data_IF_893504434717
#
_entry.id   IF_893504434717
#
_cell.length_a   1.000
_cell.length_b   1.000
_cell.length_c   1.000
_cell.angle_alpha   90.00
_cell.angle_beta   90.00
_cell.angle_gamma   90.00
#
_symmetry.space_group_name_H-M   'P 1'
#
loop_
_entity.id
_entity.type
_entity.pdbx_description
1 polymer ?
#
# COMPACT_ATOMS: atom_id res chain seq x y z
N UNK A 1 59.12 -17.50 18.27
CA UNK A 1 59.85 -16.52 18.84
C UNK A 1 59.35 -15.20 18.73
N UNK A 2 59.10 -14.52 19.70
CA UNK A 2 58.92 -12.94 20.06
C UNK A 2 57.56 -12.45 19.50
N UNK A 3 56.52 -12.89 21.01
CA UNK A 3 56.76 -11.71 22.09
C UNK A 3 55.80 -10.30 21.61
N UNK A 4 54.79 -10.09 21.87
CA UNK A 4 53.90 -9.36 23.43
C UNK A 4 54.14 -7.95 22.94
N UNK A 5 53.05 -7.22 23.50
CA UNK A 5 52.53 -6.57 23.84
C UNK A 5 50.69 -6.04 24.32
N UNK A 6 50.71 -5.78 25.76
CA UNK A 6 49.21 -6.21 26.06
C UNK A 6 49.50 -4.43 26.27
N UNK A 7 48.39 -3.42 26.09
CA UNK A 7 48.41 -2.48 26.72
C UNK A 7 47.17 -2.11 26.98
N UNK A 8 46.81 -2.14 28.60
CA UNK A 8 45.32 -1.99 29.40
C UNK A 8 45.54 -0.37 29.40
N UNK A 9 44.45 0.50 29.22
CA UNK A 9 44.21 1.62 29.41
C UNK A 9 43.16 1.69 29.93
N UNK A 10 42.69 2.04 31.34
CA UNK A 10 42.36 2.18 32.28
C UNK A 10 41.18 3.74 32.13
N UNK A 11 40.14 3.98 32.07
CA UNK A 11 39.70 4.91 32.12
C UNK A 11 38.29 4.86 33.18
N UNK A 12 39.25 5.99 34.08
CA UNK A 12 38.38 7.01 35.12
C UNK A 12 36.69 7.28 34.44
N UNK A 13 35.75 6.81 35.44
CA UNK A 13 34.67 7.06 35.91
C UNK A 13 34.56 8.23 36.81
N UNK A 14 34.07 9.01 36.33
CA UNK A 14 33.86 10.72 36.69
C UNK A 14 32.51 10.69 37.04
N UNK A 15 32.22 10.50 38.77
CA UNK A 15 30.55 10.84 39.22
C UNK A 15 30.71 12.50 39.16
N UNK A 16 29.65 12.78 39.14
CA UNK A 16 28.42 14.51 39.29
C UNK A 16 27.41 14.47 39.78
N UNK A 17 27.78 14.97 41.15
CA UNK A 17 26.55 14.56 41.43
C UNK A 17 26.09 16.01 41.17
N UNK A 18 24.78 16.18 41.59
CA UNK A 18 23.66 17.39 41.31
C UNK A 18 22.93 17.63 42.73
N UNK A 19 23.75 19.41 42.75
CA UNK A 19 23.26 19.74 44.01
C UNK A 19 21.67 20.06 44.07
N UNK A 20 20.59 19.33 45.00
CA UNK A 20 19.01 20.14 44.99
C UNK A 20 19.69 21.69 46.30
N UNK A 21 19.45 22.65 45.10
CA UNK A 21 18.49 24.36 46.25
C UNK A 21 17.16 24.27 46.32
N UNK A 22 16.97 24.12 47.66
CA UNK A 22 15.51 24.39 48.22
C UNK A 22 15.56 26.04 47.77
N UNK A 23 14.31 26.18 47.45
CA UNK A 23 13.56 27.59 47.88
C UNK A 23 12.55 27.71 48.11
N UNK A 24 12.27 28.64 49.27
CA UNK A 24 11.11 28.49 50.31
C UNK A 24 10.12 29.52 49.40
N UNK A 25 8.53 28.95 49.85
CA UNK A 25 7.25 29.68 50.07
C UNK A 25 7.55 30.84 50.30
N UNK A 26 6.94 32.22 50.15
CA UNK A 26 5.84 32.78 50.82
C UNK A 26 4.63 32.50 50.93
N UNK A 27 3.89 32.06 52.21
CA UNK A 27 2.25 32.54 51.84
C UNK A 27 1.46 33.81 51.64
N UNK A 28 0.62 33.76 50.89
CA UNK A 28 -0.14 35.32 50.68
C UNK A 28 -1.98 34.26 50.10
N UNK A 29 -2.31 34.87 51.53
CA UNK A 29 -4.15 34.90 51.56
C UNK A 29 -5.34 34.70 50.32
N UNK A 30 -5.85 33.84 50.47
CA UNK A 30 -7.20 33.47 49.99
C UNK A 30 -8.23 34.83 49.60
N UNK A 31 -8.68 35.05 48.56
CA UNK A 31 -10.29 35.42 48.07
C UNK A 31 -10.72 34.65 47.13
N UNK A 32 -11.73 34.01 47.43
CA UNK A 32 -13.18 33.37 46.50
C UNK A 32 -13.14 34.51 45.47
N UNK A 33 -13.06 33.60 44.37
CA UNK A 33 -13.75 34.45 43.09
C UNK A 33 -14.34 32.90 42.45
N UNK A 34 -15.60 32.51 42.77
CA UNK A 34 -15.87 31.01 41.63
C UNK A 34 -16.56 31.85 40.52
N UNK A 35 -15.57 31.62 39.57
CA UNK A 35 -16.62 31.56 37.84
C UNK A 35 -16.43 30.15 37.64
N UNK A 36 -17.84 30.09 37.25
CA UNK A 36 -18.01 29.10 36.67
C UNK A 36 -17.82 28.94 35.22
N UNK A 37 -16.34 28.59 34.40
CA UNK A 37 -16.10 28.22 33.61
C UNK A 37 -16.76 26.71 32.92
N UNK A 38 -17.93 26.70 32.19
CA UNK A 38 -18.50 25.68 31.37
C UNK A 38 -17.24 25.35 30.47
N UNK A 39 -17.01 24.33 30.45
CA UNK A 39 -15.94 23.86 29.42
C UNK A 39 -16.82 23.26 28.66
N UNK A 40 -17.18 23.70 27.39
CA UNK A 40 -17.72 23.28 26.78
C UNK A 40 -17.06 22.11 26.09
N UNK A 41 -16.99 21.10 26.22
CA UNK A 41 -16.02 20.02 25.34
C UNK A 41 -16.31 20.09 23.99
N UNK A 42 -16.33 20.91 22.89
CA UNK A 42 -16.50 20.69 21.32
C UNK A 42 -16.28 19.12 21.31
N UNK A 43 -17.12 18.47 21.36
CA UNK A 43 -17.13 17.16 20.87
C UNK A 43 -17.28 16.82 19.06
N UNK A 44 -15.78 16.76 18.41
CA UNK A 44 -15.60 16.77 16.96
C UNK A 44 -16.57 15.62 16.94
N UNK A 45 -17.61 15.63 16.19
CA UNK A 45 -18.19 14.48 15.68
C UNK A 45 -17.52 13.51 14.25
N UNK A 46 -16.68 13.32 14.53
CA UNK A 46 -15.37 12.86 13.24
C UNK A 46 -16.98 12.31 12.64
N UNK A 47 -16.94 12.45 10.92
CA UNK A 47 -18.20 11.94 10.46
C UNK A 47 -17.89 10.27 10.58
N UNK A 48 -18.99 9.67 10.16
CA UNK A 48 -19.17 8.42 10.32
C UNK A 48 -18.70 7.65 9.13
N UNK A 49 -17.73 7.30 9.22
CA UNK A 49 -16.76 6.04 7.93
C UNK A 49 -17.76 5.27 7.65
N UNK A 50 -17.65 5.03 5.92
CA UNK A 50 -18.79 4.19 5.41
C UNK A 50 -18.43 2.46 5.84
N UNK A 51 -16.94 2.31 5.70
CA UNK A 51 -15.95 1.46 6.04
C UNK A 51 -15.13 1.61 7.78
N UNK A 52 -14.58 0.77 8.02
CA UNK A 52 -13.82 0.57 9.04
C UNK A 52 -12.45 0.98 9.11
N UNK A 53 -11.59 1.58 9.24
CA UNK A 53 -9.93 1.69 8.76
C UNK A 53 -9.05 0.37 8.68
N UNK A 54 -9.35 0.38 7.77
CA UNK A 54 -8.44 -1.36 7.18
C UNK A 54 -6.56 -1.64 7.97
N UNK A 55 -6.90 -2.50 8.46
CA UNK A 55 -5.56 -2.49 8.79
C UNK A 55 -5.32 -4.10 8.66
N UNK A 56 -3.94 -4.65 9.13
CA UNK A 56 -3.50 -6.33 8.56
C UNK A 56 -4.46 -7.26 9.13
N UNK A 57 -4.71 -7.05 10.51
CA UNK A 57 -6.03 -7.77 11.34
C UNK A 57 -7.26 -8.16 11.06
N UNK A 58 -7.80 -6.67 10.64
CA UNK A 58 -9.35 -6.68 10.03
C UNK A 58 -9.56 -6.93 8.33
N UNK A 59 -8.42 -6.75 7.44
CA UNK A 59 -8.71 -6.72 6.38
C UNK A 59 -9.62 -7.79 5.76
N UNK A 60 -8.65 -8.80 6.30
CA UNK A 60 -9.15 -10.21 5.20
C UNK A 60 -10.82 -10.62 5.65
N UNK A 61 -11.61 -10.57 6.88
CA UNK A 61 -12.48 -10.24 7.39
C UNK A 61 -13.39 -9.49 6.75
N UNK A 62 -13.04 -8.27 6.57
CA UNK A 62 -13.43 -6.87 6.03
C UNK A 62 -14.33 -7.56 4.34
N UNK A 63 -13.14 -8.19 4.05
CA UNK A 63 -13.24 -8.57 2.58
C UNK A 63 -13.79 -9.85 2.31
N UNK A 64 -14.00 -10.50 3.41
CA UNK A 64 -14.88 -11.67 3.23
C UNK A 64 -16.13 -11.29 3.10
N UNK A 65 -16.86 -10.45 4.01
CA UNK A 65 -18.55 -9.84 4.11
C UNK A 65 -18.12 -9.09 2.68
N UNK A 66 -17.48 -8.10 2.34
CA UNK A 66 -17.28 -7.32 1.09
C UNK A 66 -17.75 -8.07 -0.10
N UNK A 67 -17.20 -9.20 -0.13
CA UNK A 67 -17.18 -10.19 -0.99
C UNK A 67 -18.24 -10.90 -1.83
N UNK A 68 -19.26 -11.04 -0.45
CA UNK A 68 -20.84 -11.28 -0.68
C UNK A 68 -21.24 -10.56 -1.49
N UNK A 69 -21.35 -8.96 -1.43
CA UNK A 69 -22.25 -8.27 -2.31
C UNK A 69 -21.68 -7.65 -3.24
N UNK A 70 -20.36 -8.13 -3.74
CA UNK A 70 -19.87 -7.26 -4.17
C UNK A 70 -19.31 -8.29 -5.40
N UNK A 71 -19.50 -8.74 -6.39
CA UNK A 71 -19.61 -9.86 -7.32
C UNK A 71 -18.81 -9.17 -8.55
N UNK A 72 -18.44 -8.15 -9.06
CA UNK A 72 -18.36 -7.15 -10.01
C UNK A 72 -16.93 -8.24 -10.75
N UNK A 73 -16.31 -8.15 -11.66
CA UNK A 73 -15.68 -9.32 -12.48
C UNK A 73 -14.76 -8.40 -13.41
N UNK A 74 -15.38 -7.44 -14.55
CA UNK A 74 -15.12 -7.03 -15.33
C UNK A 74 -14.98 -5.49 -14.70
N UNK A 75 -13.38 -5.02 -15.14
CA UNK A 75 -12.86 -3.55 -14.79
C UNK A 75 -12.17 -2.94 -16.42
N UNK A 76 -12.40 -2.04 -16.31
CA UNK A 76 -11.42 -0.68 -17.51
C UNK A 76 -10.68 -0.05 -16.68
N UNK A 77 -9.04 -0.11 -16.66
CA UNK A 77 -8.31 0.87 -16.72
C UNK A 77 -8.44 1.83 -18.17
N UNK A 78 -8.43 2.99 -17.49
CA UNK A 78 -8.01 3.83 -18.68
C UNK A 78 -6.82 4.66 -18.90
N UNK A 79 -5.88 4.47 -19.39
CA UNK A 79 -4.46 5.22 -18.97
C UNK A 79 -3.96 6.11 -20.26
N UNK A 80 -3.06 6.85 -19.94
CA UNK A 80 -2.44 7.69 -20.98
C UNK A 80 -2.29 6.98 -22.28
N UNK A 81 -2.44 5.50 -22.67
CA UNK A 81 -2.32 5.42 -23.72
C UNK A 81 -3.34 4.78 -24.64
N UNK A 82 -4.50 4.51 -23.87
CA UNK A 82 -5.74 3.51 -24.31
C UNK A 82 -6.17 3.14 -23.10
N UNK A 83 -7.33 2.08 -23.08
CA UNK A 83 -8.01 1.47 -22.14
C UNK A 83 -7.69 -0.10 -21.78
N UNK A 84 -7.67 -0.88 -20.75
CA UNK A 84 -6.92 -2.06 -20.69
C UNK A 84 -8.31 -2.85 -19.82
N UNK A 85 -8.97 -3.85 -20.29
CA UNK A 85 -10.12 -4.12 -19.62
C UNK A 85 -9.58 -5.47 -19.00
N UNK A 86 -10.20 -5.65 -18.01
CA UNK A 86 -9.34 -6.58 -17.06
C UNK A 86 -11.07 -7.81 -16.83
N UNK A 87 -10.51 -9.15 -16.86
CA UNK A 87 -11.58 -9.92 -16.25
C UNK A 87 -10.89 -10.52 -14.98
N UNK A 88 -11.28 -10.16 -13.34
CA UNK A 88 -10.53 -10.75 -12.39
C UNK A 88 -11.22 -11.97 -12.12
N UNK A 89 -10.98 -12.86 -11.89
CA UNK A 89 -11.02 -14.41 -10.95
C UNK A 89 -11.74 -14.32 -9.79
N UNK A 90 -12.90 -15.37 -9.77
CA UNK A 90 -13.79 -15.32 -8.60
C UNK A 90 -12.75 -16.34 -7.52
N UNK A 91 -11.87 -17.37 -7.81
CA UNK A 91 -10.84 -18.37 -6.78
C UNK A 91 -10.43 -17.52 -6.34
N UNK A 92 -9.43 -16.45 -6.41
CA UNK A 92 -8.80 -15.31 -5.69
C UNK A 92 -10.02 -14.14 -5.31
N UNK A 93 -10.68 -14.41 -4.77
CA UNK A 93 -12.25 -13.77 -3.68
C UNK A 93 -11.45 -12.64 -3.49
N UNK A 94 -10.87 -12.91 -2.28
CA UNK A 94 -9.88 -11.60 -1.50
C UNK A 94 -9.13 -10.67 -2.17
N UNK A 95 -8.70 -10.95 -3.38
CA UNK A 95 -7.64 -10.20 -4.33
C UNK A 95 -8.84 -9.68 -5.38
N UNK A 96 -9.57 -10.28 -5.39
CA UNK A 96 -10.45 -9.62 -6.74
C UNK A 96 -11.66 -8.29 -5.66
N UNK A 97 -12.24 -8.76 -4.80
CA UNK A 97 -13.27 -7.58 -3.42
C UNK A 97 -11.84 -6.80 -2.84
N UNK A 98 -10.82 -6.95 -2.81
CA UNK A 98 -9.84 -5.66 -2.45
C UNK A 98 -9.72 -4.68 -3.98
N UNK A 99 -9.81 -5.28 -4.92
CA UNK A 99 -9.47 -4.64 -6.74
C UNK A 99 -10.94 -4.19 -6.59
N UNK A 100 -12.00 -4.46 -6.65
CA UNK A 100 -13.57 -3.97 -6.94
C UNK A 100 -13.55 -2.86 -5.79
N UNK A 101 -13.18 -2.84 -5.01
CA UNK A 101 -13.09 -2.01 -3.28
C UNK A 101 -12.62 -0.70 -3.62
N UNK A 102 -11.10 -0.56 -4.25
CA UNK A 102 -10.60 0.42 -4.24
C UNK A 102 -10.83 1.08 -5.59
N UNK A 103 -11.10 0.13 -6.72
CA UNK A 103 -12.07 1.11 -7.82
C UNK A 103 -13.26 1.91 -7.37
N UNK A 104 -14.19 1.64 -6.63
CA UNK A 104 -15.44 1.91 -6.07
C UNK A 104 -14.70 3.17 -5.14
N UNK A 105 -13.72 3.33 -4.74
CA UNK A 105 -12.76 4.25 -3.51
C UNK A 105 -12.13 5.40 -4.48
N UNK A 106 -12.10 5.02 -6.04
CA UNK A 106 -11.31 5.71 -6.95
C UNK A 106 -9.88 5.75 -6.41
N UNK A 107 -9.41 5.09 -5.53
CA UNK A 107 -8.23 4.57 -5.15
C UNK A 107 -6.74 4.89 -6.36
N UNK A 108 -7.62 4.45 -7.47
CA UNK A 108 -6.62 3.88 -8.82
C UNK A 108 -6.09 5.30 -9.25
N UNK A 109 -7.65 6.14 -9.38
CA UNK A 109 -7.27 7.49 -10.38
C UNK A 109 -6.34 8.33 -9.95
N UNK A 110 -5.87 8.52 -10.83
CA UNK A 110 -4.11 9.73 -10.96
C UNK A 110 -3.22 8.63 -10.78
N UNK A 111 -3.06 7.24 -10.45
CA UNK A 111 -1.80 7.11 -10.16
C UNK A 111 -1.34 6.15 -11.21
N UNK A 112 0.22 6.11 -11.25
CA UNK A 112 1.20 5.66 -12.41
C UNK A 112 1.32 3.85 -12.39
N UNK A 113 1.85 4.05 -14.18
CA UNK A 113 2.60 2.63 -13.68
C UNK A 113 3.89 2.98 -14.02
N UNK A 114 4.53 2.46 -12.56
CA UNK A 114 5.56 3.24 -12.13
C UNK A 114 6.72 2.52 -11.80
N UNK A 115 6.76 1.50 -12.69
CA UNK A 115 7.83 0.78 -12.54
C UNK A 115 7.38 -0.54 -13.92
N UNK A 116 8.47 -0.14 -15.11
CA UNK A 116 8.21 -0.76 -16.75
C UNK A 116 9.25 -1.51 -16.39
N UNK A 117 9.67 -3.10 -17.01
CA UNK A 117 10.45 -3.61 -17.32
C UNK A 117 10.26 -4.65 -18.62
N UNK A 118 11.02 -4.30 -19.31
CA UNK A 118 10.80 -4.73 -21.11
C UNK A 118 10.99 -5.83 -21.57
N UNK A 119 9.94 -6.68 -21.74
CA UNK A 119 9.75 -7.93 -21.82
C UNK A 119 8.69 -8.51 -20.60
N UNK A 120 9.08 -8.01 -19.25
CA UNK A 120 8.94 -8.53 -18.29
C UNK A 120 7.32 -8.56 -18.15
N UNK A 121 7.30 -7.11 -17.00
CA UNK A 121 5.93 -6.50 -16.90
C UNK A 121 5.82 -4.96 -16.87
N UNK A 122 4.53 -4.70 -16.17
CA UNK A 122 4.14 -3.16 -16.26
C UNK A 122 3.31 -3.60 -14.70
N UNK A 123 4.07 -2.43 -13.99
CA UNK A 123 4.12 -2.43 -12.19
C UNK A 123 3.27 -0.89 -12.25
N UNK A 124 1.78 -1.33 -11.88
CA UNK A 124 1.06 -0.09 -11.56
C UNK A 124 0.15 0.50 -10.41
N UNK A 125 -0.41 1.29 -9.89
CA UNK A 125 -1.29 1.98 -8.80
C UNK A 125 -0.81 2.14 -7.50
N UNK A 126 0.77 2.72 -8.10
CA UNK A 126 1.36 3.54 -7.20
C UNK A 126 1.41 5.40 -7.23
N UNK A 127 1.61 6.20 -6.78
CA UNK A 127 1.66 7.75 -6.96
C UNK A 127 2.15 8.41 -5.91
N UNK A 128 3.15 9.71 -6.72
CA UNK A 128 3.63 10.69 -5.64
C UNK A 128 2.45 12.11 -4.88
N UNK A 129 1.39 11.79 -5.67
CA UNK A 129 0.51 12.75 -5.56
C UNK A 129 -0.13 12.85 -3.77
N UNK A 130 -0.02 13.84 -3.40
CA UNK A 130 -0.45 14.07 -2.04
C UNK A 130 -2.36 13.45 -1.55
N UNK A 131 -2.86 13.83 -3.05
CA UNK A 131 -4.58 13.57 -3.15
C UNK A 131 -4.49 11.96 -3.30
N UNK A 132 -3.85 11.12 -3.52
CA UNK A 132 -3.81 9.90 -3.76
C UNK A 132 -3.20 9.07 -2.38
N UNK A 133 -2.17 9.65 -1.78
CA UNK A 133 -1.57 9.34 -0.43
C UNK A 133 -2.58 9.37 0.34
N UNK A 134 -3.50 10.84 0.67
CA UNK A 134 -4.39 11.05 1.11
C UNK A 134 -5.18 9.77 1.29
N UNK A 135 -5.77 9.57 0.48
CA UNK A 135 -7.09 8.93 0.22
C UNK A 135 -6.35 6.89 0.96
N UNK A 136 -5.64 6.40 0.54
CA UNK A 136 -4.36 5.23 0.64
C UNK A 136 -4.73 5.17 2.43
N UNK A 137 -4.26 5.97 2.79
CA UNK A 137 -4.17 6.67 4.32
C UNK A 137 -5.58 6.20 5.25
N UNK A 138 -6.84 7.06 4.17
CA UNK A 138 -8.46 7.26 4.16
C UNK A 138 -8.55 5.63 4.29
N UNK A 139 -8.24 4.85 3.68
CA UNK A 139 -8.65 3.56 3.68
C UNK A 139 -7.63 2.69 4.45
N UNK A 140 -6.22 2.66 5.10
CA UNK A 140 -5.81 2.45 5.94
C UNK A 140 -4.53 1.65 5.32
N UNK A 141 -3.74 0.95 6.34
CA UNK A 141 -2.54 0.00 6.26
C UNK A 141 -2.68 -1.40 6.50
N UNK A 142 -2.49 -2.06 5.63
CA UNK A 142 -2.92 -3.60 5.33
C UNK A 142 -2.05 -4.46 4.63
N UNK A 143 -2.39 -5.87 4.52
CA UNK A 143 -1.86 -6.62 3.26
C UNK A 143 -2.36 -7.34 3.22
N UNK A 144 -2.33 -8.02 2.07
CA UNK A 144 -3.28 -9.14 2.08
C UNK A 144 -2.71 -10.75 1.68
N UNK A 145 -3.06 -11.67 2.60
CA UNK A 145 -2.46 -13.16 2.66
C UNK A 145 -2.46 -13.70 0.71
N UNK A 146 -1.39 -14.31 0.40
CA UNK A 146 -1.16 -14.61 -0.65
C UNK A 146 -1.95 -15.74 -1.24
N UNK A 147 -2.66 -15.79 -2.52
CA UNK A 147 -4.06 -16.82 -2.77
C UNK A 147 -2.60 -17.75 -4.24
N UNK A 148 -1.72 -18.33 -4.37
CA UNK A 148 -1.43 -18.66 -5.11
C UNK A 148 -1.29 -20.26 -5.56
N UNK A 149 -1.80 -21.18 -4.84
CA UNK A 149 -2.32 -22.43 -4.77
C UNK A 149 -3.89 -22.07 -5.70
N UNK A 150 -4.25 -21.90 -6.59
CA UNK A 150 -5.69 -21.90 -7.50
C UNK A 150 -5.37 -22.44 -8.64
N UNK A 151 -4.09 -22.95 -8.87
CA UNK A 151 -3.72 -23.04 -10.25
C UNK A 151 -3.41 -22.20 -11.40
N UNK A 152 -3.47 -20.87 -10.95
CA UNK A 152 -3.56 -20.31 -12.31
C UNK A 152 -1.77 -20.11 -12.62
N UNK A 153 -1.09 -19.85 -13.87
CA UNK A 153 0.11 -19.33 -14.38
C UNK A 153 0.31 -17.68 -14.75
N UNK A 154 1.53 -17.54 -14.56
CA UNK A 154 1.76 -16.10 -14.89
C UNK A 154 1.96 -16.09 -16.83
N UNK A 155 0.87 -16.47 -17.54
CA UNK A 155 0.71 -16.42 -18.58
C UNK A 155 0.57 -14.89 -19.34
N UNK A 156 0.85 -14.53 -20.40
CA UNK A 156 1.10 -12.84 -21.15
C UNK A 156 -0.34 -12.86 -21.02
N UNK A 157 -0.29 -11.37 -20.33
CA UNK A 157 -1.97 -10.58 -19.89
C UNK A 157 -2.52 -11.21 -18.57
N UNK A 158 -1.52 -11.70 -17.72
CA UNK A 158 -2.42 -11.87 -16.01
C UNK A 158 -2.20 -10.62 -15.70
N UNK A 159 -2.94 -10.78 -14.64
CA UNK A 159 -2.76 -9.03 -13.40
C UNK A 159 -2.53 -10.05 -12.11
N UNK A 160 -1.68 -9.59 -11.57
CA UNK A 160 -1.37 -9.82 -10.15
C UNK A 160 -0.65 -8.94 -9.38
N UNK A 161 -0.51 -9.16 -8.05
CA UNK A 161 -0.34 -8.35 -7.00
C UNK A 161 0.95 -8.65 -6.35
N UNK A 162 1.73 -7.50 -6.49
CA UNK A 162 3.44 -7.88 -5.61
C UNK A 162 3.54 -7.76 -4.52
N UNK A 163 4.31 -8.33 -3.85
CA UNK A 163 4.18 -8.21 -2.63
C UNK A 163 5.92 -7.25 -2.10
N UNK A 164 5.47 -6.86 -0.94
CA UNK A 164 6.69 -5.98 -0.61
C UNK A 164 8.13 -6.76 -0.06
N UNK A 165 9.00 -6.39 -0.21
CA UNK A 165 10.23 -6.88 -0.36
C UNK A 165 10.90 -6.90 0.99
N UNK A 166 10.66 -5.90 1.39
CA UNK A 166 11.15 -6.07 3.13
C UNK A 166 10.47 -6.74 4.34
N UNK A 167 11.26 -7.42 4.60
CA UNK A 167 10.86 -8.41 5.92
C UNK A 167 9.72 -8.91 5.92
N UNK A 168 9.41 -9.49 4.45
CA UNK A 168 7.84 -9.91 4.06
C UNK A 168 8.24 -11.50 4.00
N UNK A 169 8.48 -12.33 5.08
CA UNK A 169 8.61 -13.98 4.95
C UNK A 169 7.70 -14.42 4.47
N UNK A 170 6.47 -14.12 4.41
CA UNK A 170 5.36 -14.70 4.24
C UNK A 170 4.68 -14.12 2.67
N UNK A 171 5.16 -12.99 2.10
CA UNK A 171 4.88 -12.88 0.75
C UNK A 171 3.71 -11.91 0.67
N UNK A 172 3.48 -11.52 1.81
CA UNK A 172 1.88 -10.77 1.65
C UNK A 172 1.93 -9.67 1.02
N UNK A 173 0.89 -9.83 -0.14
CA UNK A 173 0.49 -9.09 -0.76
C UNK A 173 0.01 -7.42 -0.59
N UNK A 174 1.11 -6.28 -1.56
CA UNK A 174 0.39 -5.45 -1.13
C UNK A 174 -0.85 -4.45 -2.29
N UNK A 175 -2.10 -3.65 -1.29
CA UNK A 175 -3.28 -3.98 -1.62
C UNK A 175 -3.44 -3.21 -2.58
N UNK A 176 -2.54 -2.04 -2.59
CA UNK A 176 -2.68 -0.93 -3.29
C UNK A 176 -2.20 -0.57 -4.98
N UNK A 177 -1.26 -1.76 -5.25
CA UNK A 177 -0.71 -2.21 -6.62
C UNK A 177 -0.77 -3.83 -7.21
N UNK A 178 -0.51 -3.32 -8.61
CA UNK A 178 -0.76 -4.37 -9.31
C UNK A 178 0.58 -4.69 -10.52
N UNK A 179 0.68 -5.65 -10.97
CA UNK A 179 1.59 -6.16 -12.27
C UNK A 179 0.99 -6.34 -13.60
N UNK A 180 0.89 -6.47 -14.80
CA UNK A 180 0.59 -7.35 -15.63
C UNK A 180 1.50 -7.69 -16.26
N UNK A 181 1.88 -8.52 -16.82
CA UNK A 181 2.78 -9.12 -17.44
C UNK A 181 2.69 -9.45 -18.93
N UNK A 182 3.84 -8.91 -19.63
CA UNK A 182 3.49 -8.65 -20.84
C UNK A 182 4.38 -10.05 -21.65
N UNK A 183 5.04 -10.86 -21.48
CA UNK A 183 4.87 -12.17 -21.55
C UNK A 183 4.49 -12.97 -20.35
N UNK A 184 5.27 -14.63 -20.74
CA UNK A 184 4.81 -15.72 -20.54
C UNK A 184 5.92 -15.65 -19.17
N UNK A 185 5.86 -15.52 -17.77
CA UNK A 185 6.37 -15.36 -16.31
C UNK A 185 6.46 -16.45 -15.83
N UNK A 186 6.33 -17.37 -15.78
CA UNK A 186 6.75 -18.74 -15.32
C UNK A 186 7.01 -18.53 -13.79
N UNK A 187 8.43 -18.22 -13.75
CA UNK A 187 9.11 -18.32 -12.92
C UNK A 187 8.51 -17.71 -11.35
N UNK A 188 7.02 -16.91 -11.51
CA UNK A 188 6.55 -15.76 -10.68
C UNK A 188 5.24 -16.85 -10.35
N UNK A 189 5.22 -18.24 -10.48
CA UNK A 189 4.20 -19.26 -9.91
C UNK A 189 4.20 -19.55 -8.88
N UNK A 190 3.35 -19.48 -8.52
CA UNK A 190 3.52 -19.79 -6.54
C UNK A 190 3.81 -18.77 -5.95
N UNK A 191 4.88 -17.61 -5.66
CA UNK A 191 5.29 -17.17 -5.66
C UNK A 191 4.24 -15.53 -5.63
N UNK A 192 3.43 -15.16 -6.57
CA UNK A 192 2.69 -14.37 -6.76
C UNK A 192 0.95 -13.84 -7.00
N UNK A 193 0.26 -13.80 -6.30
CA UNK A 193 -1.19 -14.16 -6.70
C UNK A 193 -1.54 -13.86 -7.87
N UNK A 194 -2.38 -14.70 -8.81
CA UNK A 194 -2.83 -13.95 -10.23
C UNK A 194 -4.03 -14.13 -9.67
N UNK A 195 -5.00 -12.90 -9.81
CA UNK A 195 -6.24 -12.51 -9.45
C UNK A 195 -7.07 -11.98 -11.07
N UNK A 196 -6.72 -12.01 -11.85
CA UNK A 196 -7.11 -11.55 -13.20
C UNK A 196 -6.53 -12.22 -14.61
N UNK A 197 -7.19 -11.73 -15.87
CA UNK A 197 -6.57 -11.33 -16.74
C UNK A 197 -7.01 -10.38 -17.46
N UNK A 198 -6.07 -9.62 -18.54
CA UNK A 198 -6.53 -8.89 -19.90
C UNK A 198 -7.62 -9.29 -20.85
N UNK A 199 -8.47 -8.71 -20.99
CA UNK A 199 -9.66 -9.19 -22.10
C UNK A 199 -9.38 -8.99 -23.35
N UNK A 200 -9.21 -7.37 -23.09
CA UNK A 200 -9.04 -6.10 -24.18
C UNK A 200 -7.72 -5.15 -23.88
N UNK A 201 -6.93 -4.66 -25.15
CA UNK A 201 -6.22 -3.73 -24.65
C UNK A 201 -5.19 -4.16 -24.33
N UNK A 202 -4.28 -5.78 -24.54
CA UNK A 202 -2.92 -5.91 -24.67
C UNK A 202 -2.11 -5.38 -25.27
N UNK A 203 -2.47 -4.92 -26.60
CA UNK A 203 -1.63 -4.04 -27.54
C UNK A 203 -1.61 -2.58 -26.40
N UNK A 204 -2.17 -2.49 -25.72
CA UNK A 204 -1.96 -0.99 -24.72
C UNK A 204 -0.96 -1.31 -23.98
N UNK A 205 -1.31 -2.45 -23.01
CA UNK A 205 0.01 -3.30 -21.95
C UNK A 205 1.30 -2.63 -23.17
N UNK A 206 1.46 -3.40 -24.43
CA UNK A 206 2.68 -4.08 -25.27
C UNK A 206 3.32 -2.18 -25.65
N UNK A 207 2.42 -1.34 -25.65
CA UNK A 207 3.33 0.70 -25.76
C UNK A 207 3.84 0.66 -24.70
N UNK A 208 2.93 0.82 -23.28
CA UNK A 208 3.18 0.76 -22.24
C UNK A 208 4.64 0.19 -21.55
N UNK A 209 5.06 -1.13 -22.00
CA UNK A 209 5.63 -2.06 -22.15
C UNK A 209 7.47 -1.62 -22.63
N UNK A 210 7.24 -0.53 -24.05
CA UNK A 210 7.99 -0.39 -24.67
C UNK A 210 8.55 1.07 -24.56
N UNK A 211 7.86 2.00 -23.47
CA UNK A 211 8.47 3.16 -22.88
C UNK A 211 10.04 3.34 -22.37
N UNK A 212 11.03 4.37 -22.66
CA UNK A 212 12.05 4.42 -22.01
C UNK A 212 11.62 4.27 -20.57
N UNK A 213 12.79 4.03 -19.78
CA UNK A 213 12.91 3.55 -18.46
C UNK A 213 14.17 3.94 -18.07
N UNK A 214 14.63 4.70 -17.02
CA UNK A 214 15.54 4.77 -16.07
C UNK A 214 16.15 3.56 -15.55
N UNK A 215 17.29 4.22 -14.66
CA UNK A 215 17.60 2.41 -14.44
C UNK A 215 17.05 2.04 -13.13
N UNK A 216 16.39 2.64 -12.45
CA UNK A 216 14.93 1.98 -11.99
C UNK A 216 14.10 1.28 -12.25
N UNK A 217 13.97 1.40 -13.69
CA UNK A 217 13.02 0.78 -14.06
C UNK A 217 11.85 2.18 -14.27
N UNK A 218 12.10 3.52 -13.74
CA UNK A 218 10.68 4.14 -13.98
C UNK A 218 10.59 5.11 -15.11
N UNK A 219 9.67 4.81 -15.52
CA UNK A 219 9.24 5.68 -16.97
C UNK A 219 9.70 6.28 -17.33
N UNK A 220 10.50 7.09 -18.33
CA UNK A 220 11.24 8.71 -18.12
C UNK A 220 9.85 9.37 -18.31
N UNK A 221 8.94 9.18 -18.91
CA UNK A 221 7.37 10.10 -19.09
C UNK A 221 6.58 9.19 -18.41
N UNK A 222 5.67 9.60 -17.33
CA UNK A 222 4.74 9.25 -16.54
C UNK A 222 3.85 8.92 -17.02
N UNK A 223 3.36 7.78 -16.84
CA UNK A 223 2.54 6.37 -17.29
C UNK A 223 0.83 6.69 -16.38
N UNK A 224 0.14 7.56 -16.83
CA UNK A 224 -1.26 7.48 -15.77
C UNK A 224 -1.92 6.40 -16.05
N UNK A 225 -2.80 6.43 -14.94
CA UNK A 225 -4.44 5.73 -15.14
C UNK A 225 -5.11 6.84 -14.70
N UNK A 226 -5.78 7.55 -15.48
CA UNK A 226 -6.78 8.09 -15.51
C UNK A 226 -7.80 8.20 -14.62
N UNK A 227 -8.39 6.96 -15.02
CA UNK A 227 -9.28 6.44 -14.31
C UNK A 227 -9.73 4.67 -14.49
N UNK A 228 -9.86 4.31 -13.26
CA UNK A 228 -10.53 2.78 -13.05
C UNK A 228 -11.55 2.75 -12.76
N UNK A 229 -12.87 1.81 -13.47
CA UNK A 229 -13.77 1.83 -13.61
C UNK A 229 -14.25 0.02 -13.71
N UNK A 230 -15.52 0.06 -13.05
CA UNK A 230 -15.86 -1.51 -13.44
C UNK A 230 -17.28 -1.12 -14.78
N UNK A 231 -17.26 -1.99 -15.40
CA UNK A 231 -17.65 -2.46 -16.41
C UNK A 231 -18.73 -3.37 -16.75
N UNK A 232 -18.88 -4.17 -15.99
CA UNK A 232 -20.02 -5.31 -15.64
C UNK A 232 -20.40 -5.75 -13.99
#
# INVERSE_FOLDING_TARGET
MKNLLFLFSFLLLVNCEDKQSKQQNPKVSKSKIEKKIGSKKDTIIKPEREFPLLTSENAMDFFLEYEKYNKESKVRLTTTFGNIDIQLFEKTKFHRANFIFLIKNKIFDGTQFHRVVKGFIIQGGNSDDRKVLKKRRDIGKYLLSPDTKRGFKHHRGVISVPSSDIENAYKLASPFEFFITQSNQYHLDGKYTVFGKVIKGMNIVDKINAQETDNGDWPVHNIYIKEAIIIE
#
